data_IF_910270848233
#
_entry.id   IF_910270848233
#
_cell.length_a   1.000
_cell.length_b   1.000
_cell.length_c   1.000
_cell.angle_alpha   90.00
_cell.angle_beta   90.00
_cell.angle_gamma   90.00
#
_symmetry.space_group_name_H-M   'P 1'
#
loop_
_entity.id
_entity.type
_entity.pdbx_description
1 polymer ?
#
# COMPACT_ATOMS: atom_id res chain seq x y z
N UNK A 1 -1.55 31.98 13.20
CA UNK A 1 -2.18 32.59 12.19
C UNK A 1 -3.26 32.17 11.23
N UNK A 2 -4.73 31.68 11.36
CA UNK A 2 -5.42 31.38 10.73
C UNK A 2 -5.58 31.40 9.32
N UNK A 3 -5.25 30.89 8.50
CA UNK A 3 -5.34 30.94 7.05
C UNK A 3 -6.86 30.96 6.06
N UNK A 4 -6.94 32.12 4.79
CA UNK A 4 -8.34 31.96 4.19
C UNK A 4 -8.65 30.56 3.63
N UNK A 5 -7.83 29.62 3.94
CA UNK A 5 -8.09 28.47 3.45
C UNK A 5 -8.63 27.44 5.12
N UNK A 6 -8.71 27.96 5.67
CA UNK A 6 -9.07 27.32 7.13
C UNK A 6 -8.05 26.65 7.87
N UNK A 7 -6.80 26.65 7.53
CA UNK A 7 -5.43 25.97 8.15
C UNK A 7 -4.97 26.95 9.02
N UNK A 8 -4.04 26.59 9.60
CA UNK A 8 -3.40 27.64 10.71
C UNK A 8 -1.96 27.11 9.97
N UNK A 9 -1.37 28.53 10.01
CA UNK A 9 -0.10 29.05 10.03
C UNK A 9 0.99 28.77 11.51
N UNK A 10 1.54 28.37 11.38
CA UNK A 10 2.86 28.52 12.46
C UNK A 10 4.29 28.74 12.23
N UNK A 11 5.51 29.20 12.63
CA UNK A 11 6.57 29.62 12.71
C UNK A 11 7.47 29.57 13.48
N UNK A 12 8.82 28.80 13.30
CA UNK A 12 9.90 28.89 14.26
C UNK A 12 11.12 29.50 13.89
N UNK A 13 11.94 30.17 14.56
CA UNK A 13 13.00 30.24 14.63
C UNK A 13 14.11 28.87 14.62
N UNK A 14 15.03 28.12 13.73
CA UNK A 14 15.83 27.05 14.06
C UNK A 14 17.38 27.12 13.47
N UNK A 15 18.06 26.23 13.78
CA UNK A 15 19.29 26.01 13.34
C UNK A 15 18.67 25.36 11.62
N UNK A 16 19.76 25.10 10.74
CA UNK A 16 19.99 24.50 9.62
C UNK A 16 19.80 23.15 9.57
N UNK A 17 20.94 22.74 10.52
CA UNK A 17 20.72 21.34 11.17
C UNK A 17 18.91 20.49 11.31
N UNK A 18 18.45 21.59 12.30
CA UNK A 18 17.25 21.10 12.68
C UNK A 18 16.22 21.16 11.73
N UNK A 19 16.50 21.76 10.70
CA UNK A 19 15.18 22.07 9.59
C UNK A 19 16.06 21.18 8.74
N UNK A 20 17.21 20.65 8.17
CA UNK A 20 17.84 19.73 7.44
C UNK A 20 17.52 18.21 7.94
N UNK A 21 17.26 17.95 9.12
CA UNK A 21 17.27 16.65 9.98
C UNK A 21 15.82 16.17 10.01
N UNK A 22 14.72 17.53 9.87
CA UNK A 22 13.95 17.32 10.46
C UNK A 22 13.02 16.92 8.55
N UNK A 23 13.80 17.71 7.53
CA UNK A 23 13.16 17.59 6.38
C UNK A 23 13.55 15.86 6.15
N UNK A 24 14.91 15.29 6.51
CA UNK A 24 15.42 14.13 6.33
C UNK A 24 14.52 13.13 6.72
N UNK A 25 13.82 13.22 8.20
CA UNK A 25 12.84 12.64 8.58
C UNK A 25 11.94 12.02 7.58
N UNK A 26 10.84 13.38 7.19
CA UNK A 26 9.91 13.71 6.09
C UNK A 26 10.22 12.83 5.03
N UNK A 27 11.46 12.97 4.61
CA UNK A 27 11.66 12.20 3.64
C UNK A 27 11.64 10.64 3.34
N UNK A 28 12.19 9.95 4.63
CA UNK A 28 12.41 8.95 4.81
C UNK A 28 11.08 7.89 5.65
N UNK A 29 10.50 9.26 5.96
CA UNK A 29 9.45 8.54 6.36
C UNK A 29 8.20 8.87 5.15
N UNK A 30 8.61 9.23 3.82
CA UNK A 30 7.81 8.79 2.60
C UNK A 30 6.89 10.17 2.25
N UNK A 31 7.31 11.06 2.73
CA UNK A 31 6.27 12.05 2.61
C UNK A 31 6.75 13.38 1.50
N UNK A 32 7.69 12.79 0.98
CA UNK A 32 8.69 13.43 0.16
C UNK A 32 9.35 13.53 -1.15
N UNK A 33 8.70 12.04 -1.43
CA UNK A 33 9.47 10.99 -2.44
C UNK A 33 10.02 11.78 -3.68
N UNK A 34 9.00 12.75 -4.01
CA UNK A 34 9.05 13.21 -5.86
C UNK A 34 9.14 14.52 -5.55
N UNK A 35 10.00 15.60 -6.31
CA UNK A 35 9.58 16.40 -6.96
C UNK A 35 9.22 17.15 -8.33
N UNK A 36 8.11 17.76 -8.27
CA UNK A 36 8.55 18.42 -9.58
C UNK A 36 9.44 19.94 -9.78
N UNK A 37 10.45 19.09 -10.72
CA UNK A 37 11.43 20.27 -10.97
C UNK A 37 11.15 20.79 -12.27
N UNK A 38 10.66 22.42 -12.12
CA UNK A 38 9.82 23.45 -13.45
C UNK A 38 11.62 23.92 -13.93
N UNK A 39 12.18 23.91 -14.84
CA UNK A 39 13.03 24.51 -15.03
C UNK A 39 12.50 25.53 -16.16
N UNK A 40 12.89 26.45 -16.74
CA UNK A 40 12.47 27.90 -17.41
C UNK A 40 12.30 27.33 -18.91
N UNK A 41 12.43 26.17 -18.75
CA UNK A 41 12.08 25.16 -20.51
C UNK A 41 10.52 25.03 -20.05
N UNK A 42 10.14 24.74 -21.41
CA UNK A 42 8.44 24.15 -20.82
C UNK A 42 7.88 22.20 -20.64
N UNK A 43 8.97 21.48 -20.34
CA UNK A 43 9.09 20.34 -20.04
C UNK A 43 9.24 20.45 -18.40
N UNK A 44 8.03 19.41 -17.79
CA UNK A 44 8.16 19.46 -16.42
C UNK A 44 8.97 17.99 -15.90
N UNK A 45 9.73 17.93 -15.48
CA UNK A 45 10.12 16.48 -15.17
C UNK A 45 10.18 16.62 -13.71
N UNK A 46 9.95 15.10 -12.93
CA UNK A 46 10.06 14.69 -11.97
C UNK A 46 11.38 14.16 -11.81
N UNK A 47 11.79 14.99 -10.35
CA UNK A 47 13.36 14.12 -10.24
C UNK A 47 12.63 12.99 -8.44
N UNK A 48 13.42 12.17 -8.58
CA UNK A 48 13.14 10.93 -7.70
C UNK A 48 14.53 11.15 -6.74
N UNK A 49 14.25 12.03 -5.50
CA UNK A 49 15.25 12.48 -4.88
C UNK A 49 16.02 11.60 -3.67
N UNK A 50 14.92 10.33 -3.96
CA UNK A 50 16.29 9.33 -3.68
C UNK A 50 17.65 9.00 -4.18
N UNK A 51 17.68 9.27 -5.45
CA UNK A 51 18.86 9.33 -6.23
C UNK A 51 20.12 10.40 -5.93
N UNK A 52 19.47 11.65 -4.64
CA UNK A 52 20.46 12.16 -4.30
C UNK A 52 21.36 12.64 -3.17
N UNK A 53 22.07 13.31 -3.09
CA UNK A 53 23.12 13.52 -1.43
C UNK A 53 22.16 14.10 -0.62
N UNK A 54 22.38 14.02 0.89
CA UNK A 54 21.33 14.64 2.08
C UNK A 54 21.36 15.64 1.76
N UNK A 55 22.55 16.61 1.23
CA UNK A 55 22.60 18.03 0.93
C UNK A 55 21.88 18.87 -0.13
N UNK A 56 21.82 18.32 -1.26
CA UNK A 56 21.22 18.24 -2.09
C UNK A 56 19.48 18.26 -2.38
N UNK A 57 19.16 16.64 -1.43
CA UNK A 57 18.24 16.70 -1.03
C UNK A 57 17.22 17.89 -0.12
N UNK A 58 17.84 17.98 0.49
CA UNK A 58 17.32 19.49 1.61
C UNK A 58 17.27 20.40 0.64
N UNK A 59 18.16 20.84 -0.05
CA UNK A 59 18.25 22.32 -0.96
C UNK A 59 16.67 21.90 -2.05
N UNK A 60 16.05 20.96 -2.47
CA UNK A 60 14.90 20.58 -3.07
C UNK A 60 13.58 20.26 -1.75
N UNK A 61 14.38 20.18 -0.87
CA UNK A 61 12.93 19.36 -0.32
C UNK A 61 12.31 20.56 1.27
N UNK A 62 13.53 21.22 1.45
CA UNK A 62 13.23 22.07 2.38
C UNK A 62 12.55 23.49 2.27
N UNK A 63 11.69 23.72 1.38
CA UNK A 63 10.42 24.46 1.03
C UNK A 63 9.12 23.38 1.05
N UNK A 64 9.34 22.34 0.90
CA UNK A 64 7.71 21.82 0.51
C UNK A 64 6.96 21.63 2.03
N UNK A 65 6.04 21.22 1.51
CA UNK A 65 4.69 20.95 2.44
C UNK A 65 4.93 19.39 3.32
N UNK A 66 5.90 18.84 2.89
CA UNK A 66 6.00 17.18 3.46
C UNK A 66 6.40 17.02 5.06
N UNK A 67 7.03 18.23 5.32
CA UNK A 67 7.63 18.16 7.16
C UNK A 67 5.70 18.17 7.56
N UNK A 68 5.29 19.48 6.97
CA UNK A 68 3.76 19.95 7.82
C UNK A 68 2.73 18.51 7.82
N UNK A 69 2.55 17.86 6.70
CA UNK A 69 1.76 16.50 6.28
C UNK A 69 2.45 15.26 6.82
N UNK A 70 3.85 15.71 7.32
CA UNK A 70 4.17 14.38 8.71
C UNK A 70 3.56 15.03 9.61
N UNK A 71 3.77 16.04 10.07
CA UNK A 71 3.55 16.33 11.44
C UNK A 71 1.81 15.94 12.01
N UNK A 72 1.36 16.48 11.23
CA UNK A 72 -0.55 16.04 10.74
C UNK A 72 -1.02 14.91 10.97
N UNK A 73 -0.12 14.11 9.98
CA UNK A 73 -0.31 12.71 10.16
C UNK A 73 0.03 11.83 11.64
N UNK A 74 1.28 12.33 12.04
CA UNK A 74 1.52 11.68 13.56
C UNK A 74 0.50 11.89 14.07
N UNK A 75 0.49 13.12 14.66
CA UNK A 75 -1.39 13.60 15.29
C UNK A 75 -2.26 12.45 15.38
N UNK A 76 -2.61 12.41 13.68
CA UNK A 76 -3.91 12.21 13.53
C UNK A 76 -4.03 10.29 13.79
N UNK A 77 -3.13 9.76 13.60
CA UNK A 77 -2.53 8.26 13.61
C UNK A 77 -1.84 8.14 14.91
N UNK A 78 -1.47 8.81 15.79
CA UNK A 78 -1.03 8.49 17.07
C UNK A 78 0.56 7.62 16.80
N UNK A 79 1.07 7.82 15.77
CA UNK A 79 2.49 7.26 15.15
C UNK A 79 2.55 8.14 13.75
N UNK A 80 4.03 7.58 13.62
CA UNK A 80 4.61 7.86 12.72
C UNK A 80 4.30 6.82 11.43
N UNK A 81 3.18 6.85 10.37
CA UNK A 81 3.27 5.84 9.62
C UNK A 81 4.03 6.29 8.68
N UNK A 82 5.22 4.86 7.92
CA UNK A 82 5.52 5.24 7.09
C UNK A 82 5.03 5.22 5.52
N UNK A 83 5.04 6.27 4.82
CA UNK A 83 4.05 6.32 3.76
C UNK A 83 4.25 5.44 2.44
N UNK A 84 3.64 5.29 2.06
CA UNK A 84 3.15 4.21 0.57
C UNK A 84 4.33 3.01 0.74
N UNK A 85 4.73 2.27 2.28
CA UNK A 85 5.20 1.08 2.60
C UNK A 85 4.33 0.14 2.14
N UNK A 86 2.87 -0.35 1.87
CA UNK A 86 2.06 -0.75 1.60
C UNK A 86 1.96 -1.05 0.12
N UNK A 87 2.95 -0.23 -0.96
CA UNK A 87 2.87 -0.29 -2.39
C UNK A 87 3.59 -1.63 -2.58
N UNK A 88 4.63 -2.01 -2.43
CA UNK A 88 5.07 -3.06 -2.25
C UNK A 88 4.75 -4.59 -2.07
N UNK A 89 3.84 -4.82 -1.20
CA UNK A 89 3.15 -6.00 -1.08
C UNK A 89 1.71 -6.33 -1.62
N UNK A 90 1.39 -4.72 -2.18
CA UNK A 90 0.20 -4.56 -2.64
C UNK A 90 0.49 -5.13 -4.46
N UNK A 91 1.68 -4.91 -4.89
CA UNK A 91 2.51 -4.92 -5.98
C UNK A 91 2.51 -6.71 -6.45
N UNK A 92 2.93 -7.06 -4.92
CA UNK A 92 3.90 -8.59 -5.35
C UNK A 92 2.21 -9.76 -4.91
N UNK A 93 1.17 -9.23 -4.23
CA UNK A 93 -0.74 -9.48 -4.09
C UNK A 93 -0.92 -9.61 -5.90
N UNK A 94 -1.11 -7.97 -6.16
CA UNK A 94 -1.45 -8.21 -7.85
C UNK A 94 -0.50 -9.37 -8.52
N UNK A 95 0.79 -9.45 -8.48
CA UNK A 95 1.47 -9.83 -9.61
C UNK A 95 0.75 -11.72 -9.44
N UNK A 96 0.70 -11.83 -7.77
CA UNK A 96 0.64 -13.24 -7.52
C UNK A 96 -1.28 -13.94 -7.65
N UNK A 97 -1.83 -12.75 -8.00
CA UNK A 97 -3.63 -12.94 -8.68
C UNK A 97 -3.16 -12.93 -9.81
N UNK A 98 -2.63 -12.12 -10.86
CA UNK A 98 -2.46 -11.74 -12.32
C UNK A 98 -1.78 -13.32 -12.85
N UNK A 99 -0.42 -13.77 -11.97
CA UNK A 99 -0.03 -14.89 -12.10
C UNK A 99 -1.38 -16.25 -12.30
N UNK A 100 -1.79 -16.07 -11.18
CA UNK A 100 -3.03 -17.33 -10.99
C UNK A 100 -4.23 -17.08 -11.88
N UNK A 101 -4.44 -16.16 -12.50
CA UNK A 101 -5.54 -15.49 -12.86
C UNK A 101 -5.16 -15.49 -14.81
N UNK A 102 -3.74 -16.00 -15.72
CA UNK A 102 -3.62 -16.17 -16.46
C UNK A 102 -4.17 -17.04 -17.69
N UNK A 103 -4.79 -17.93 -16.96
CA UNK A 103 -5.35 -18.85 -17.72
C UNK A 103 -7.04 -19.00 -17.98
N UNK A 104 -7.69 -18.19 -17.52
CA UNK A 104 -9.30 -18.08 -17.30
C UNK A 104 -9.54 -17.42 -19.45
N UNK A 105 -8.70 -17.05 -20.35
CA UNK A 105 -9.38 -16.94 -21.63
C UNK A 105 -8.89 -18.63 -22.19
N UNK A 106 -7.54 -19.31 -21.62
CA UNK A 106 -7.86 -20.69 -21.85
C UNK A 106 -8.71 -21.57 -21.48
N UNK A 107 -8.98 -21.57 -20.33
CA UNK A 107 -10.36 -22.28 -18.93
C UNK A 107 -11.54 -21.55 -20.52
N UNK A 108 -12.02 -20.46 -20.64
CA UNK A 108 -13.16 -20.49 -21.72
C UNK A 108 -13.19 -21.31 -22.88
N UNK A 109 -12.06 -21.20 -23.97
CA UNK A 109 -11.77 -21.83 -24.95
C UNK A 109 -12.02 -23.38 -25.01
N UNK A 110 -11.40 -24.35 -23.92
CA UNK A 110 -11.53 -25.27 -23.32
C UNK A 110 -12.71 -25.48 -22.91
N UNK A 111 -14.22 -25.02 -22.63
CA UNK A 111 -15.55 -25.23 -22.18
C UNK A 111 -16.20 -24.97 -23.40
N UNK A 112 -16.11 -24.38 -25.36
CA UNK A 112 -16.69 -23.49 -25.89
C UNK A 112 -17.25 -25.31 -26.73
N UNK A 113 -18.55 -25.01 -26.82
CA UNK A 113 -18.94 -26.73 -27.35
C UNK A 113 -19.07 -27.86 -26.80
N UNK A 114 -18.49 -27.45 -25.51
CA UNK A 114 -18.02 -28.97 -24.88
C UNK A 114 -19.49 -29.61 -24.28
N UNK A 115 -19.96 -30.63 -23.68
CA UNK A 115 -20.57 -31.48 -23.10
C UNK A 115 -20.29 -32.57 -22.65
N UNK A 116 -20.82 -33.01 -21.28
CA UNK A 116 -21.33 -34.36 -20.59
C UNK A 116 -22.58 -35.14 -20.76
N UNK A 117 -22.66 -36.39 -20.71
CA UNK A 117 -24.00 -37.14 -20.70
C UNK A 117 -23.39 -37.45 -19.04
N UNK A 118 -24.08 -36.95 -18.20
CA UNK A 118 -24.49 -37.23 -16.80
C UNK A 118 -25.53 -37.95 -16.78
N UNK A 119 -26.30 -39.28 -16.07
CA UNK A 119 -27.36 -39.42 -15.62
C UNK A 119 -28.38 -39.24 -16.63
N UNK A 120 -28.61 -39.10 -18.22
CA UNK A 120 -29.67 -38.85 -18.97
C UNK A 120 -29.42 -37.33 -19.06
N UNK A 121 -28.96 -36.43 -18.31
CA UNK A 121 -28.84 -35.29 -18.43
C UNK A 121 -27.52 -34.73 -19.14
N UNK A 122 -27.56 -34.03 -20.24
CA UNK A 122 -26.59 -32.77 -20.80
C UNK A 122 -26.14 -31.87 -20.35
N UNK A 123 -24.82 -32.16 -19.53
CA UNK A 123 -24.16 -31.15 -18.35
C UNK A 123 -23.31 -29.94 -19.67
N UNK A 124 -23.27 -28.99 -19.73
CA UNK A 124 -22.99 -27.78 -20.71
C UNK A 124 -21.35 -27.44 -19.91
N UNK A 125 -20.52 -27.10 -20.40
CA UNK A 125 -19.24 -26.93 -20.16
C UNK A 125 -19.18 -25.13 -20.12
N UNK A 126 -20.03 -24.36 -20.93
CA UNK A 126 -19.96 -22.95 -20.99
C UNK A 126 -21.39 -22.61 -19.89
N UNK A 127 -21.82 -23.48 -19.59
CA UNK A 127 -22.92 -23.19 -18.29
C UNK A 127 -22.15 -23.53 -17.31
N UNK A 128 -21.39 -24.19 -16.91
CA UNK A 128 -20.54 -23.83 -15.80
C UNK A 128 -19.32 -23.44 -15.35
N UNK A 129 -19.07 -23.19 -16.62
CA UNK A 129 -17.80 -21.55 -16.53
C UNK A 129 -18.40 -20.34 -16.29
N UNK A 130 -19.87 -20.08 -16.99
CA UNK A 130 -20.24 -18.83 -16.34
C UNK A 130 -20.32 -18.90 -14.90
N UNK A 131 -21.06 -20.12 -14.52
CA UNK A 131 -21.22 -20.31 -12.49
C UNK A 131 -20.16 -19.77 -12.19
N UNK A 132 -18.88 -20.84 -12.91
CA UNK A 132 -17.39 -20.39 -11.70
C UNK A 132 -17.00 -18.55 -12.09
N UNK A 133 -17.48 -18.10 -13.27
CA UNK A 133 -17.14 -16.44 -13.50
C UNK A 133 -17.89 -15.77 -12.03
N UNK A 134 -19.20 -15.81 -12.42
CA UNK A 134 -20.20 -14.92 -11.45
C UNK A 134 -19.26 -15.21 -9.57
N UNK A 135 -19.03 -16.36 -9.37
CA UNK A 135 -18.00 -17.13 -8.02
C UNK A 135 -17.20 -16.32 -8.06
N UNK A 136 -16.42 -16.21 -8.78
CA UNK A 136 -14.91 -15.20 -9.17
C UNK A 136 -14.78 -13.95 -8.69
N UNK A 137 -15.98 -13.63 -9.17
CA UNK A 137 -16.06 -12.35 -9.42
C UNK A 137 -16.64 -11.94 -7.83
N UNK A 138 -17.02 -12.87 -7.71
CA UNK A 138 -18.02 -12.27 -5.73
C UNK A 138 -16.59 -12.76 -4.79
N UNK A 139 -15.77 -13.55 -4.66
CA UNK A 139 -14.39 -13.80 -4.65
C UNK A 139 -13.60 -12.69 -4.07
N UNK A 140 -13.18 -12.12 -5.66
CA UNK A 140 -12.12 -10.90 -6.14
C UNK A 140 -13.01 -9.77 -5.53
N UNK A 141 -14.36 -9.48 -5.09
CA UNK A 141 -14.83 -8.19 -4.66
C UNK A 141 -14.54 -8.30 -2.87
N UNK A 142 -14.65 -10.14 -2.02
CA UNK A 142 -14.28 -10.24 -0.86
C UNK A 142 -12.30 -9.78 -0.74
N UNK A 143 -11.45 -10.42 -1.25
CA UNK A 143 -10.14 -9.57 -1.41
C UNK A 143 -10.03 -8.38 -1.72
N UNK A 144 -10.79 -7.65 -2.43
CA UNK A 144 -10.28 -6.37 -2.17
C UNK A 144 -10.60 -5.50 -0.75
N UNK A 145 -11.74 -6.08 -0.59
CA UNK A 145 -12.07 -5.77 0.60
C UNK A 145 -11.31 -5.74 1.57
N UNK A 146 -11.17 -6.93 1.95
CA UNK A 146 -9.89 -7.41 2.71
C UNK A 146 -8.20 -6.70 2.81
N UNK A 147 -7.57 -6.47 1.36
CA UNK A 147 -6.90 -6.00 0.91
C UNK A 147 -7.26 -4.25 1.44
N UNK A 148 -8.30 -3.71 1.67
CA UNK A 148 -8.76 -2.48 1.47
C UNK A 148 -8.02 -1.97 3.27
N UNK A 149 -8.28 -3.16 4.31
CA UNK A 149 -8.13 -3.20 5.37
C UNK A 149 -6.25 -3.08 5.63
N UNK A 150 -5.49 -1.94 6.10
CA UNK A 150 -4.38 -2.17 5.72
C UNK A 150 -4.01 -2.54 7.33
N UNK A 151 -2.61 -2.91 7.34
CA UNK A 151 -2.12 -4.10 8.68
C UNK A 151 -1.31 -2.72 8.87
N UNK A 152 -0.94 -2.50 10.23
CA UNK A 152 0.43 -1.56 10.81
C UNK A 152 1.61 -2.33 11.88
N UNK A 153 1.88 -1.82 11.40
CA UNK A 153 3.00 -3.01 12.25
C UNK A 153 3.98 -1.54 12.68
N UNK A 154 4.69 -1.80 14.13
CA UNK A 154 6.06 -1.27 14.63
C UNK A 154 6.77 -1.46 14.27
N UNK A 155 7.26 -0.24 13.72
CA UNK A 155 9.20 -0.34 13.34
C UNK A 155 9.90 -0.18 14.15
N UNK A 156 11.35 -0.23 14.29
CA UNK A 156 12.04 -0.22 15.25
C UNK A 156 13.42 -0.40 14.80
N UNK A 157 13.78 -0.45 13.22
CA UNK A 157 14.95 -0.42 12.34
C UNK A 157 14.44 0.45 11.03
N UNK A 158 15.79 0.81 10.57
CA UNK A 158 15.85 1.33 9.18
C UNK A 158 15.98 2.77 9.21
N UNK A 159 15.67 3.22 7.78
CA UNK A 159 16.18 4.59 7.51
C UNK A 159 15.29 5.59 8.50
N UNK A 160 14.16 5.49 8.69
CA UNK A 160 13.11 6.47 9.24
C UNK A 160 13.65 6.45 10.34
N UNK A 161 13.87 4.86 11.56
CA UNK A 161 14.07 5.32 12.42
C UNK A 161 15.54 6.01 12.54
N UNK A 162 16.24 5.72 11.69
CA UNK A 162 17.91 6.53 12.09
C UNK A 162 17.54 7.85 12.36
N UNK A 163 17.17 8.22 11.03
CA UNK A 163 16.62 9.53 10.56
C UNK A 163 16.04 10.23 11.77
N UNK A 164 15.30 9.25 12.51
CA UNK A 164 13.86 9.78 13.67
C UNK A 164 15.82 10.21 14.85
N UNK A 165 15.89 8.75 15.54
CA UNK A 165 17.16 9.30 16.00
C UNK A 165 18.12 10.45 16.07
N UNK A 166 18.57 10.60 14.83
CA UNK A 166 19.52 11.78 14.41
C UNK A 166 18.85 13.01 14.67
N UNK A 167 17.56 13.19 14.18
CA UNK A 167 17.06 14.41 14.69
C UNK A 167 16.51 14.53 16.23
N UNK A 168 16.34 13.66 16.31
CA UNK A 168 16.28 13.69 18.23
C UNK A 168 17.59 14.34 19.14
N UNK A 169 18.62 13.50 18.85
CA UNK A 169 20.11 13.71 19.72
C UNK A 169 20.80 14.84 18.97
N UNK A 170 20.03 15.71 17.63
CA UNK A 170 20.80 16.99 17.61
C UNK A 170 20.28 18.40 18.55
N UNK A 171 21.43 18.88 18.86
CA UNK A 171 20.69 19.96 19.65
C UNK A 171 21.19 21.22 19.03
N UNK A 172 20.43 22.09 19.23
CA UNK A 172 20.30 23.61 18.37
C UNK A 172 21.29 24.44 19.55
N UNK A 173 22.46 24.87 19.33
CA UNK A 173 23.33 25.71 20.33
C UNK A 173 22.49 27.38 20.12
N UNK A 174 22.61 28.26 21.42
CA UNK A 174 22.65 29.38 21.45
C UNK A 174 23.11 29.96 20.25
N UNK A 175 22.55 31.20 19.21
CA UNK A 175 23.10 31.36 18.30
C UNK A 175 23.40 30.60 16.76
N UNK A 176 23.26 29.70 16.89
CA UNK A 176 22.72 29.16 15.88
C UNK A 176 21.06 29.09 14.96
N UNK A 177 20.78 30.04 15.99
CA UNK A 177 19.21 30.18 15.31
C UNK A 177 18.93 31.50 14.05
N UNK A 178 19.37 30.90 13.35
CA UNK A 178 19.22 32.05 12.21
C UNK A 178 18.06 31.46 11.08
N UNK A 179 17.52 30.15 11.23
CA UNK A 179 16.72 30.31 9.80
C UNK A 179 15.58 30.39 10.30
N UNK A 180 14.66 30.26 9.65
CA UNK A 180 13.10 30.24 9.97
C UNK A 180 12.23 29.33 9.14
N UNK A 181 11.48 28.20 9.79
CA UNK A 181 10.58 27.13 9.01
C UNK A 181 9.12 27.52 9.88
N UNK A 182 8.66 27.51 8.38
CA UNK A 182 7.18 27.81 8.49
C UNK A 182 6.26 26.56 8.53
N UNK A 183 4.93 26.13 9.31
CA UNK A 183 4.13 25.19 9.08
C UNK A 183 2.56 25.28 8.69
N UNK A 184 2.20 24.24 7.87
CA UNK A 184 0.85 24.72 7.56
C UNK A 184 0.05 23.52 8.17
N UNK A 185 -0.99 23.71 9.14
CA UNK A 185 -1.32 22.29 9.93
C UNK A 185 -2.92 22.71 9.51
N UNK A 186 -3.24 21.31 10.21
CA UNK A 186 -4.73 21.60 10.98
C UNK A 186 -4.42 22.50 12.12
N UNK A 187 -5.68 22.25 12.70
CA UNK A 187 -6.24 23.40 14.22
C UNK A 187 -5.53 22.63 15.14
N UNK A 188 -5.95 21.19 15.49
CA UNK A 188 -5.52 20.02 16.37
C UNK A 188 -4.23 20.35 16.66
N UNK A 189 -2.84 19.97 15.19
CA UNK A 189 -1.70 20.17 15.33
C UNK A 189 -1.53 21.32 15.09
N UNK A 190 -1.82 22.58 15.20
CA UNK A 190 -2.15 24.06 15.30
C UNK A 190 -1.30 24.11 16.84
N UNK A 191 -2.54 23.65 17.76
CA UNK A 191 -2.38 24.04 19.70
C UNK A 191 -1.32 23.09 20.23
N UNK A 192 -1.46 21.48 19.17
CA UNK A 192 0.08 21.08 19.97
C UNK A 192 1.39 21.32 19.61
N UNK A 193 1.57 22.00 18.45
CA UNK A 193 2.73 22.77 18.56
C UNK A 193 3.05 24.43 18.97
N UNK A 194 1.82 24.87 19.42
CA UNK A 194 1.90 25.97 19.52
C UNK A 194 1.65 26.22 21.15
N UNK A 195 1.70 24.93 22.33
CA UNK A 195 1.03 24.19 23.51
C UNK A 195 2.25 25.58 24.34
N UNK A 196 1.29 26.37 25.32
CA UNK A 196 1.92 27.64 26.35
C UNK A 196 2.92 26.67 27.00
N UNK A 197 3.66 27.91 27.39
CA UNK A 197 5.16 27.73 28.13
C UNK A 197 6.39 26.94 27.30
N UNK A 198 5.85 25.97 26.42
CA UNK A 198 6.98 25.76 25.38
C UNK A 198 7.26 26.37 24.10
N UNK A 199 8.80 26.05 23.43
CA UNK A 199 9.00 26.65 21.96
C UNK A 199 8.33 25.33 21.09
N UNK A 200 7.67 25.82 19.98
CA UNK A 200 7.36 25.14 18.43
C UNK A 200 8.63 24.28 18.11
N UNK A 201 9.65 24.26 18.67
CA UNK A 201 10.67 23.52 18.37
C UNK A 201 10.82 22.28 19.21
N UNK A 202 10.64 22.48 20.27
CA UNK A 202 10.31 21.34 21.21
C UNK A 202 9.36 20.86 21.68
N UNK A 203 8.07 21.28 21.23
CA UNK A 203 6.82 20.82 20.94
C UNK A 203 7.11 19.62 19.72
N UNK A 204 7.76 19.90 18.80
CA UNK A 204 7.78 19.20 17.28
C UNK A 204 9.04 18.14 17.85
N UNK A 205 10.95 18.15 18.67
CA UNK A 205 11.01 17.00 19.24
C UNK A 205 9.95 16.37 20.02
N UNK A 206 9.37 16.85 21.49
CA UNK A 206 8.37 15.54 22.25
C UNK A 206 7.31 15.07 21.75
N UNK A 207 6.17 16.00 20.30
CA UNK A 207 5.76 14.83 19.37
C UNK A 207 6.06 13.91 18.43
N UNK A 208 7.68 13.82 18.02
CA UNK A 208 8.31 12.70 17.26
C UNK A 208 9.06 11.99 18.34
N UNK A 209 9.24 12.20 19.70
CA UNK A 209 9.78 11.34 20.94
C UNK A 209 8.94 10.58 21.20
N UNK A 210 7.52 10.40 21.18
CA UNK A 210 6.17 10.13 21.81
C UNK A 210 5.97 9.04 21.24
N UNK A 211 5.61 9.29 19.78
CA UNK A 211 5.24 8.58 18.81
C UNK A 211 5.91 7.47 18.29
N UNK A 212 5.71 5.91 17.76
CA UNK A 212 6.25 5.33 17.26
C UNK A 212 5.98 5.33 15.98
N UNK A 213 7.20 4.60 15.34
CA UNK A 213 7.13 4.07 13.82
C UNK A 213 6.10 3.46 13.49
N UNK A 214 4.98 2.81 12.82
CA UNK A 214 4.40 1.90 12.24
C UNK A 214 5.01 2.01 10.36
N UNK A 215 4.69 0.61 9.92
CA UNK A 215 4.98 0.16 8.79
C UNK A 215 3.50 0.30 7.86
N UNK A 216 2.72 0.66 7.47
CA UNK A 216 2.00 -0.17 6.50
C UNK A 216 1.80 -1.25 5.78
N UNK A 217 1.02 -2.44 5.66
CA UNK A 217 1.56 -3.21 4.71
C UNK A 217 0.08 -3.78 4.47
N UNK A 218 -0.29 -4.52 3.14
CA UNK A 218 -0.97 -5.46 2.92
C UNK A 218 -1.29 -6.46 3.67
N UNK A 219 -2.55 -7.14 4.13
CA UNK A 219 -2.77 -8.25 4.54
C UNK A 219 -2.37 -9.38 3.72
N UNK A 220 -1.36 -9.72 3.65
CA UNK A 220 -0.66 -10.57 2.34
C UNK A 220 -1.13 -11.83 3.05
N UNK A 221 -0.75 -12.17 4.36
CA UNK A 221 -1.08 -13.29 5.08
C UNK A 221 -2.63 -13.77 5.73
N UNK A 222 -2.92 -12.82 5.02
CA UNK A 222 -4.54 -13.10 5.39
C UNK A 222 -5.32 -14.55 5.14
N UNK A 223 -5.64 -15.76 5.66
CA UNK A 223 -6.39 -16.82 5.61
C UNK A 223 -7.06 -17.01 4.47
N UNK A 224 -7.94 -16.15 4.38
CA UNK A 224 -8.77 -16.08 2.96
C UNK A 224 -7.97 -15.77 2.18
N UNK A 225 -7.23 -14.50 1.68
CA UNK A 225 -6.55 -14.54 0.20
C UNK A 225 -5.24 -15.66 0.51
N UNK A 226 -4.93 -16.22 1.15
CA UNK A 226 -3.82 -17.56 0.64
C UNK A 226 -4.82 -18.50 0.29
N UNK A 227 -5.63 -19.03 0.71
CA UNK A 227 -6.76 -19.82 0.80
C UNK A 227 -7.27 -19.66 -1.07
N UNK A 228 -7.84 -18.40 -1.41
CA UNK A 228 -8.37 -17.74 -2.92
C UNK A 228 -7.03 -18.14 -3.67
N UNK A 229 -5.70 -17.80 -3.23
CA UNK A 229 -4.53 -17.92 -4.00
C UNK A 229 -4.55 -19.60 -4.76
N UNK A 230 -4.50 -20.38 -3.53
CA UNK A 230 -4.17 -21.68 -3.80
C UNK A 230 -5.72 -22.42 -4.41
N UNK A 231 -6.88 -22.02 -4.56
CA UNK A 231 -7.75 -22.57 -5.26
C UNK A 231 -7.51 -21.90 -6.57
N UNK A 232 -7.46 -21.18 -7.11
CA UNK A 232 -6.72 -20.16 -8.57
C UNK A 232 -5.30 -20.95 -8.73
N UNK A 233 -4.03 -21.09 -8.33
CA UNK A 233 -3.45 -22.08 -8.32
C UNK A 233 -3.89 -23.78 -8.96
N UNK A 234 -4.40 -23.98 -8.35
CA UNK A 234 -5.00 -25.58 -8.57
C UNK A 234 -6.21 -25.55 -9.87
N UNK A 235 -6.74 -24.68 -10.24
CA UNK A 235 -7.27 -24.06 -11.47
C UNK A 235 -6.41 -24.41 -12.68
N UNK A 236 -5.23 -23.38 -12.48
CA UNK A 236 -4.25 -23.09 -13.30
C UNK A 236 -3.58 -24.87 -14.30
N UNK A 237 -3.24 -25.69 -12.72
CA UNK A 237 -2.82 -26.64 -13.17
C UNK A 237 -3.73 -27.71 -13.89
N UNK A 238 -5.11 -27.79 -13.21
CA UNK A 238 -6.36 -28.49 -14.09
C UNK A 238 -6.05 -28.30 -15.57
N UNK A 239 -6.07 -26.61 -15.74
CA UNK A 239 -6.47 -26.19 -17.54
C UNK A 239 -4.83 -26.74 -18.14
N UNK A 240 -4.01 -26.69 -17.51
CA UNK A 240 -2.69 -27.37 -18.07
C UNK A 240 -2.69 -28.68 -18.46
N UNK A 241 -3.59 -29.28 -17.42
CA UNK A 241 -3.55 -30.89 -17.19
C UNK A 241 -5.07 -31.41 -18.53
N UNK A 242 -5.51 -30.75 -19.12
CA UNK A 242 -6.67 -30.18 -19.79
C UNK A 242 -5.58 -30.09 -21.04
N UNK A 243 -4.80 -29.06 -21.20
CA UNK A 243 -4.24 -29.20 -22.53
C UNK A 243 -3.35 -30.25 -23.03
N UNK A 244 -2.93 -30.61 -21.91
CA UNK A 244 -2.34 -32.48 -21.96
C UNK A 244 -2.64 -33.27 -22.45
N UNK A 245 -3.93 -33.30 -22.02
CA UNK A 245 -4.58 -34.69 -22.20
C UNK A 245 -5.35 -34.72 -23.94
N UNK A 246 -5.36 -33.47 -23.46
CA UNK A 246 -5.95 -32.86 -25.34
C UNK A 246 -4.68 -33.05 -26.38
N UNK A 247 -3.86 -32.56 -26.07
CA UNK A 247 -2.73 -33.22 -27.01
C UNK A 247 -2.32 -34.79 -27.00
N UNK A 248 -2.07 -35.29 -26.24
CA UNK A 248 -2.27 -37.13 -25.84
C UNK A 248 -3.25 -37.88 -26.36
N UNK A 249 -4.67 -36.45 -27.07
CA UNK A 249 -5.75 -37.46 -27.66
C UNK A 249 -6.53 -38.81 -26.25
N UNK A 250 -6.52 -37.65 -25.11
CA UNK A 250 -6.89 -38.47 -23.98
C UNK A 250 -8.37 -38.38 -23.41
N UNK A 251 -9.56 -38.86 -22.90
CA UNK A 251 -10.52 -38.01 -22.57
C UNK A 251 -10.00 -38.17 -21.66
N UNK A 252 -10.88 -35.96 -22.16
CA UNK A 252 -10.64 -34.82 -20.58
C UNK A 252 -11.90 -34.03 -20.44
N UNK A 253 -13.00 -34.80 -20.70
CA UNK A 253 -14.35 -33.75 -21.13
C UNK A 253 -14.69 -33.98 -19.64
N UNK A 254 -14.69 -34.88 -18.76
CA UNK A 254 -15.20 -35.34 -17.66
C UNK A 254 -14.36 -34.98 -16.71
N UNK A 255 -13.17 -35.51 -16.88
CA UNK A 255 -12.50 -34.44 -16.36
C UNK A 255 -12.15 -32.81 -15.87
N UNK A 256 -12.46 -31.98 -17.21
CA UNK A 256 -12.36 -30.46 -17.34
C UNK A 256 -13.66 -30.28 -16.15
N UNK A 257 -14.77 -30.63 -16.88
CA UNK A 257 -16.00 -30.36 -15.47
C UNK A 257 -15.80 -30.40 -14.13
N UNK A 258 -15.17 -31.73 -13.73
CA UNK A 258 -15.18 -32.08 -12.61
C UNK A 258 -14.27 -30.57 -12.17
N UNK A 259 -13.24 -30.68 -12.52
CA UNK A 259 -12.23 -29.84 -11.89
C UNK A 259 -12.52 -27.96 -12.01
N UNK A 260 -14.01 -27.73 -12.69
CA UNK A 260 -14.26 -26.63 -12.92
C UNK A 260 -15.30 -26.60 -11.86
N UNK A 261 -15.99 -27.79 -12.08
CA UNK A 261 -17.29 -27.61 -10.63
C UNK A 261 -16.53 -27.57 -9.13
N UNK A 262 -15.26 -28.84 -8.91
CA UNK A 262 -14.56 -28.13 -7.20
C UNK A 262 -14.09 -27.62 -7.56
N UNK A 263 -13.52 -26.64 -8.36
CA UNK A 263 -12.92 -25.28 -8.02
C UNK A 263 -14.13 -23.92 -7.31
N UNK A 264 -14.97 -23.93 -8.47
CA UNK A 264 -15.92 -23.18 -8.42
C UNK A 264 -16.82 -23.40 -6.63
N UNK A 265 -16.99 -25.03 -6.28
CA UNK A 265 -17.29 -25.09 -4.94
C UNK A 265 -16.50 -24.80 -3.84
N UNK A 266 -15.26 -24.79 -3.87
CA UNK A 266 -14.19 -24.32 -2.79
C UNK A 266 -14.18 -23.17 -2.96
N UNK A 267 -14.28 -22.17 -3.71
CA UNK A 267 -14.84 -20.75 -3.79
C UNK A 267 -16.39 -20.29 -2.96
N UNK A 268 -17.37 -21.06 -3.15
CA UNK A 268 -18.14 -21.05 -2.93
C UNK A 268 -18.17 -21.03 -1.05
N UNK A 269 -17.23 -22.19 -0.55
CA UNK A 269 -17.33 -22.48 0.76
C UNK A 269 -15.94 -21.96 1.28
N UNK A 270 -15.25 -21.01 0.51
CA UNK A 270 -14.29 -19.76 1.26
C UNK A 270 -15.46 -18.70 1.65
N UNK A 271 -16.17 -18.27 0.08
CA UNK A 271 -17.21 -17.25 0.72
C UNK A 271 -18.17 -17.19 1.69
N UNK A 272 -18.70 -18.80 1.95
CA UNK A 272 -19.37 -18.67 3.37
C UNK A 272 -18.69 -18.57 4.08
N UNK A 273 -17.56 -19.48 4.86
CA UNK A 273 -16.86 -19.08 5.55
C UNK A 273 -16.20 -17.48 6.36
N UNK A 274 -16.37 -16.92 4.97
CA UNK A 274 -16.29 -15.18 5.43
C UNK A 274 -17.28 -14.46 5.83
N UNK A 275 -18.70 -14.94 5.54
CA UNK A 275 -19.73 -14.08 5.50
C UNK A 275 -19.84 -14.74 7.16
N UNK A 276 -19.89 -15.31 7.73
CA UNK A 276 -19.90 -16.08 9.01
C UNK A 276 -18.60 -15.75 9.99
N UNK A 277 -17.84 -15.30 9.45
CA UNK A 277 -17.00 -14.54 10.52
C UNK A 277 -17.62 -12.82 11.09
#
# INVERSE_FOLDING_TARGET
MKKPDGKFQCECRCSNEFRRKLTDLAYHAGFMKKVRVSDNTEDDYKVDVSTLTADERFALLGNKKGVSNMLMSIIKNKGLIINGADKSDMREIEKKFTKNNSNISQLQSLCEGQSINHKGKILKHETLFKEFIEVKIILGKIVSEILSHKTTKEVTNGPAIEAKSEFLNDIDFAGTLKEHMTFVTDEDTYYILKSEGECIRTNIKNLIREHSIFKEGAPTNHPFIIEALEIYQRLNRNTEAAHVAIKENKPHQAMLYKNIYDRKNEMIVLIKQHKNL
#
